data_IF_665799992862
#
_entry.id   IF_665799992862
#
_cell.length_a   1.000
_cell.length_b   1.000
_cell.length_c   1.000
_cell.angle_alpha   90.00
_cell.angle_beta   90.00
_cell.angle_gamma   90.00
#
_symmetry.space_group_name_H-M   'P 1'
#
loop_
_entity.id
_entity.type
_entity.pdbx_description
1 polymer ?
#
# COMPACT_ATOMS: atom_id res chain seq x y z
N UNK A 1 5.24 23.04 -10.14
CA UNK A 1 5.03 24.32 -11.08
C UNK A 1 5.77 24.23 -12.41
N UNK A 2 4.16 24.53 -12.94
CA UNK A 2 4.68 23.87 -14.34
C UNK A 2 5.16 24.51 -15.71
N UNK A 3 5.97 25.24 -14.95
CA UNK A 3 7.37 26.51 -15.99
C UNK A 3 8.25 25.63 -16.54
N UNK A 4 8.73 24.57 -15.87
CA UNK A 4 9.77 23.66 -17.07
C UNK A 4 8.63 23.06 -18.19
N UNK A 5 7.93 22.06 -17.96
CA UNK A 5 7.36 21.73 -18.55
C UNK A 5 7.16 22.97 -20.02
N UNK A 6 6.35 23.70 -19.96
CA UNK A 6 6.68 25.07 -20.83
C UNK A 6 8.03 25.40 -21.31
N UNK A 7 8.91 25.59 -20.56
CA UNK A 7 10.32 26.07 -21.30
C UNK A 7 11.07 24.96 -22.37
N UNK A 8 10.66 23.48 -21.81
CA UNK A 8 11.30 22.61 -22.77
C UNK A 8 10.60 22.54 -23.99
N UNK A 9 9.44 22.43 -24.14
CA UNK A 9 8.42 22.88 -25.25
C UNK A 9 9.32 23.88 -26.38
N UNK A 10 9.49 25.39 -26.16
CA UNK A 10 9.61 26.22 -26.51
C UNK A 10 11.23 26.06 -26.86
N UNK A 11 12.13 25.41 -25.93
CA UNK A 11 13.43 25.06 -26.52
C UNK A 11 13.01 24.08 -27.74
N UNK A 12 12.46 23.25 -27.58
CA UNK A 12 12.10 22.42 -29.00
C UNK A 12 11.62 22.47 -30.14
N UNK A 13 10.80 24.25 -30.38
CA UNK A 13 10.78 24.70 -31.31
C UNK A 13 11.90 25.53 -31.57
N UNK A 14 12.40 25.99 -30.95
CA UNK A 14 13.78 27.01 -31.30
C UNK A 14 14.45 26.29 -31.98
N UNK A 15 14.95 24.89 -31.76
CA UNK A 15 15.60 24.11 -31.93
C UNK A 15 15.06 23.90 -33.25
N UNK A 16 14.06 23.28 -33.90
CA UNK A 16 13.19 22.99 -35.23
C UNK A 16 13.33 24.32 -35.79
N UNK A 17 13.38 25.64 -35.20
CA UNK A 17 13.72 26.68 -36.30
C UNK A 17 15.43 27.40 -36.61
N UNK A 18 16.11 26.31 -35.89
CA UNK A 18 17.87 26.33 -35.98
C UNK A 18 18.47 27.47 -35.31
N UNK A 19 17.30 28.42 -34.08
CA UNK A 19 17.48 29.57 -33.63
C UNK A 19 18.84 28.98 -32.89
N UNK A 20 18.21 27.82 -31.72
CA UNK A 20 19.11 27.49 -30.78
C UNK A 20 19.86 25.52 -30.95
N UNK A 21 21.03 25.29 -30.46
CA UNK A 21 21.27 24.33 -30.41
C UNK A 21 21.20 23.35 -29.48
N UNK A 22 20.88 21.66 -30.15
CA UNK A 22 20.55 21.08 -29.38
C UNK A 22 21.44 20.56 -27.71
N UNK A 23 22.93 21.46 -27.81
CA UNK A 23 23.83 20.98 -27.17
C UNK A 23 23.57 22.43 -25.75
N UNK A 24 22.51 23.34 -26.12
CA UNK A 24 22.63 24.34 -25.37
C UNK A 24 21.67 23.96 -24.45
N UNK A 25 20.46 23.16 -25.05
CA UNK A 25 19.31 22.60 -24.22
C UNK A 25 19.35 21.56 -23.79
N UNK A 26 20.37 20.65 -23.91
CA UNK A 26 20.73 19.51 -23.01
C UNK A 26 21.27 19.80 -22.03
N UNK A 27 22.08 21.23 -22.10
CA UNK A 27 22.75 21.58 -20.94
C UNK A 27 21.97 22.43 -19.74
N UNK A 28 21.56 23.35 -20.22
CA UNK A 28 20.28 23.83 -19.38
C UNK A 28 19.75 23.12 -19.00
N UNK A 29 18.86 22.01 -19.69
CA UNK A 29 18.40 20.79 -19.10
C UNK A 29 18.70 20.27 -17.66
N UNK A 30 20.16 19.40 -17.63
CA UNK A 30 20.97 19.15 -17.02
C UNK A 30 21.20 19.97 -15.64
N UNK A 31 21.58 21.33 -15.87
CA UNK A 31 21.68 22.00 -14.57
C UNK A 31 20.35 22.26 -13.95
N UNK A 32 19.25 22.31 -15.28
CA UNK A 32 17.95 22.67 -13.91
C UNK A 32 17.30 21.34 -13.35
N UNK A 33 17.72 20.52 -13.62
CA UNK A 33 17.33 18.83 -12.98
C UNK A 33 17.93 18.60 -11.96
N UNK A 34 19.71 18.62 -12.19
CA UNK A 34 20.83 18.82 -11.15
C UNK A 34 20.30 19.53 -10.07
N UNK A 35 19.48 20.78 -9.97
CA UNK A 35 19.33 21.34 -8.81
C UNK A 35 17.95 20.90 -8.45
N UNK A 36 17.05 20.56 -9.21
CA UNK A 36 15.73 19.51 -8.41
C UNK A 36 16.34 18.53 -8.04
N UNK A 37 17.61 17.60 -8.20
CA UNK A 37 17.50 16.36 -7.60
C UNK A 37 18.89 16.75 -6.35
N UNK A 38 19.40 17.75 -6.24
CA UNK A 38 20.26 18.08 -4.93
C UNK A 38 19.26 18.56 -3.67
N UNK A 39 17.78 19.12 -4.18
CA UNK A 39 16.79 19.29 -2.97
C UNK A 39 16.09 18.43 -2.62
N UNK A 40 15.61 17.09 -3.95
CA UNK A 40 15.29 15.97 -3.63
C UNK A 40 16.17 15.21 -2.32
N UNK A 41 17.39 15.00 -2.74
CA UNK A 41 18.40 14.80 -1.82
C UNK A 41 18.61 14.72 -0.47
N UNK A 42 18.91 15.88 -0.63
CA UNK A 42 18.50 16.84 0.95
C UNK A 42 17.60 16.72 2.12
N UNK A 43 16.52 16.18 0.99
CA UNK A 43 15.21 15.53 2.18
C UNK A 43 14.59 14.71 2.07
N UNK A 44 15.88 13.67 1.76
CA UNK A 44 15.88 11.88 1.58
C UNK A 44 15.28 11.37 2.43
N UNK A 45 15.96 12.20 3.73
CA UNK A 45 15.16 11.39 4.89
C UNK A 45 13.91 11.71 5.55
N UNK A 46 13.40 12.94 5.28
CA UNK A 46 12.76 13.43 5.97
C UNK A 46 10.88 12.61 4.75
N UNK A 47 11.51 12.48 3.85
CA UNK A 47 10.67 11.70 2.29
C UNK A 47 10.41 10.45 3.11
N UNK A 48 11.65 9.96 3.15
CA UNK A 48 11.70 8.36 3.57
C UNK A 48 10.75 8.29 4.80
N UNK A 49 10.64 8.95 5.84
CA UNK A 49 10.01 8.64 7.01
C UNK A 49 8.57 8.72 6.46
N UNK A 50 8.35 9.88 6.35
CA UNK A 50 6.33 10.04 5.83
C UNK A 50 6.15 9.25 4.52
N UNK A 51 6.69 8.99 3.91
CA UNK A 51 6.40 7.45 2.75
C UNK A 51 6.56 6.18 3.49
N UNK A 52 7.12 5.85 4.48
CA UNK A 52 7.32 4.81 5.55
C UNK A 52 6.05 4.56 6.31
N UNK A 53 5.64 5.99 6.72
CA UNK A 53 4.69 6.12 7.72
C UNK A 53 3.35 5.79 6.92
N UNK A 54 3.05 6.80 5.70
CA UNK A 54 1.67 6.43 5.00
C UNK A 54 2.06 5.14 4.33
N UNK A 55 2.74 4.03 4.21
CA UNK A 55 2.51 2.56 3.66
C UNK A 55 2.32 1.96 5.27
N UNK A 56 2.78 2.25 5.94
CA UNK A 56 2.29 1.99 7.62
C UNK A 56 1.04 1.88 8.20
N UNK A 57 0.12 3.03 7.98
CA UNK A 57 -1.08 3.17 8.54
C UNK A 57 -1.82 2.30 7.35
N UNK A 58 -1.72 2.12 5.67
CA UNK A 58 -2.61 1.35 5.13
C UNK A 58 -2.74 0.31 5.18
N UNK A 59 -1.48 -0.22 6.11
CA UNK A 59 -1.77 -1.85 6.45
C UNK A 59 -2.61 -2.01 7.70
N UNK A 60 -3.52 -1.31 8.71
CA UNK A 60 -3.92 -0.99 9.74
C UNK A 60 -5.35 -1.64 9.47
N UNK A 61 -5.20 -2.87 9.68
CA UNK A 61 -6.98 -3.52 9.70
C UNK A 61 -8.18 -2.97 10.63
N UNK A 62 -7.34 -2.21 12.04
CA UNK A 62 -8.16 -1.70 13.00
C UNK A 62 -7.70 -1.94 14.08
N UNK A 63 -8.13 -2.17 15.72
CA UNK A 63 -7.79 -2.67 16.41
C UNK A 63 -7.91 -3.78 17.44
N UNK A 64 -6.86 -4.58 17.81
CA UNK A 64 -7.41 -6.18 18.71
C UNK A 64 -8.25 -5.93 19.60
N UNK A 65 -9.20 -6.41 20.18
CA UNK A 65 -9.57 -6.81 21.01
C UNK A 65 -9.52 -7.37 22.60
N UNK A 66 -7.78 -8.09 21.82
CA UNK A 66 -7.75 -8.81 23.33
C UNK A 66 -6.52 -7.75 23.44
N UNK A 67 -5.79 -6.94 22.89
CA UNK A 67 -4.54 -6.30 23.19
C UNK A 67 -4.64 -5.12 23.10
N UNK A 68 -5.76 -4.16 22.58
CA UNK A 68 -6.16 -2.91 22.21
C UNK A 68 -4.61 -2.61 21.12
N UNK A 69 -3.95 -3.40 20.61
CA UNK A 69 -3.11 -2.57 19.92
C UNK A 69 -3.51 -2.87 18.38
N UNK A 70 -2.59 -2.36 17.62
CA UNK A 70 -3.44 -2.23 16.11
C UNK A 70 -3.56 -3.90 14.92
N UNK A 71 -4.25 -4.25 14.47
CA UNK A 71 -3.83 -5.34 13.48
C UNK A 71 -3.37 -5.08 12.54
N UNK A 72 -2.39 -5.68 12.01
CA UNK A 72 -1.17 -5.43 10.50
C UNK A 72 -1.49 -6.71 9.63
N UNK A 73 -1.23 -6.25 8.40
CA UNK A 73 -1.28 -7.21 7.60
C UNK A 73 0.13 -7.93 7.79
N UNK A 74 0.28 -9.24 8.05
CA UNK A 74 1.80 -9.51 8.32
C UNK A 74 2.04 -10.56 6.83
N UNK A 75 3.42 -11.16 6.65
CA UNK A 75 3.73 -12.13 5.63
C UNK A 75 4.59 -13.00 6.19
N UNK A 76 4.06 -14.37 5.94
CA UNK A 76 4.81 -15.24 6.55
C UNK A 76 5.84 -15.88 5.62
N UNK A 77 6.90 -16.34 6.32
CA UNK A 77 9.01 -16.73 4.93
C UNK A 77 8.41 -17.91 3.96
N UNK A 78 7.04 -18.59 4.14
CA UNK A 78 6.47 -19.62 3.38
C UNK A 78 5.52 -18.90 2.39
N UNK A 79 5.16 -17.59 1.84
CA UNK A 79 4.42 -16.74 1.56
C UNK A 79 2.87 -16.65 1.72
N UNK A 80 2.58 -17.25 2.69
CA UNK A 80 1.27 -17.04 3.40
C UNK A 80 0.98 -15.62 4.24
N UNK A 81 -0.24 -15.06 3.58
CA UNK A 81 0.08 -13.74 5.02
C UNK A 81 -1.35 -13.83 5.88
N UNK A 82 -1.47 -13.81 6.84
CA UNK A 82 -2.36 -13.16 7.77
C UNK A 82 -2.55 -11.75 8.38
N UNK A 83 -3.23 -11.72 9.40
CA UNK A 83 -3.09 -10.16 9.81
C UNK A 83 -3.12 -10.76 11.07
N UNK A 84 -2.05 -9.64 12.30
CA UNK A 84 -1.57 -10.17 13.62
C UNK A 84 -1.14 -9.43 13.99
N UNK A 85 -1.62 -9.28 15.76
CA UNK A 85 -1.34 -8.09 16.75
C UNK A 85 -0.12 -7.55 16.71
N UNK A 86 0.71 -6.26 16.58
CA UNK A 86 1.51 -5.89 16.57
C UNK A 86 2.17 -6.06 17.78
N UNK A 87 1.35 -6.29 19.35
CA UNK A 87 1.96 -6.47 20.45
C UNK A 87 2.09 -8.15 20.55
N UNK A 88 3.08 -8.60 19.76
CA UNK A 88 3.21 -9.82 19.29
C UNK A 88 4.57 -9.59 20.01
N UNK A 89 5.16 -10.56 21.14
CA UNK A 89 4.99 -12.08 21.48
C UNK A 89 3.74 -11.72 22.89
N UNK A 90 3.32 -10.37 23.30
CA UNK A 90 2.55 -10.68 24.36
C UNK A 90 0.74 -10.93 24.18
N UNK A 91 0.79 -10.83 22.58
CA UNK A 91 -0.74 -11.27 21.90
C UNK A 91 -0.44 -12.05 21.18
N UNK A 92 -0.91 -13.44 20.89
CA UNK A 92 -1.17 -14.24 19.73
C UNK A 92 -2.20 -14.05 18.81
N UNK A 93 -3.00 -13.43 18.87
CA UNK A 93 -4.44 -13.12 17.93
C UNK A 93 -4.11 -12.87 16.31
N UNK A 94 -4.50 -13.81 15.44
CA UNK A 94 -3.94 -14.02 14.38
C UNK A 94 -4.90 -14.29 13.53
N UNK A 95 -5.34 -13.79 12.22
CA UNK A 95 -6.31 -14.22 11.21
C UNK A 95 -6.01 -14.74 9.88
N UNK A 96 -6.74 -15.94 9.58
CA UNK A 96 -5.62 -16.22 8.20
C UNK A 96 -6.45 -15.61 6.88
N UNK A 97 -5.66 -14.95 6.50
CA UNK A 97 -5.97 -14.60 4.97
C UNK A 97 -5.70 -15.24 4.00
N UNK A 98 -6.53 -14.81 2.45
CA UNK A 98 -6.25 -15.84 1.19
C UNK A 98 -4.55 -15.31 0.59
N UNK A 99 -3.98 -16.50 0.28
CA UNK A 99 -2.23 -16.32 -0.08
C UNK A 99 -2.41 -15.38 -1.40
N UNK A 100 -3.54 -15.23 -2.06
CA UNK A 100 -2.99 -14.92 -3.77
C UNK A 100 -4.13 -13.66 -4.03
N UNK A 101 -3.96 -12.59 -4.63
CA UNK A 101 -4.38 -11.57 -5.02
C UNK A 101 -4.05 -10.00 -4.05
N UNK A 102 -4.04 -9.10 -4.00
CA UNK A 102 -3.86 -8.15 -3.76
C UNK A 102 -4.91 -7.58 -2.68
N UNK A 103 -4.51 -7.07 -1.51
CA UNK A 103 -5.79 -6.72 -0.43
C UNK A 103 -5.61 -5.53 -0.59
N UNK A 104 -7.33 -5.15 -0.17
CA UNK A 104 -7.47 -3.39 -0.35
C UNK A 104 -8.42 -3.51 0.30
N UNK A 105 -7.83 -2.28 1.95
CA UNK A 105 -8.51 -1.96 3.08
C UNK A 105 -9.49 -1.05 2.47
N UNK A 106 -10.62 -0.94 2.63
CA UNK A 106 -11.87 -0.51 2.73
C UNK A 106 -12.33 0.21 3.69
N UNK A 107 -13.03 2.00 3.65
CA UNK A 107 -13.11 2.58 4.99
C UNK A 107 -14.12 2.27 5.78
N UNK A 108 -15.21 0.90 5.43
CA UNK A 108 -16.54 0.39 6.02
C UNK A 108 -15.35 -0.31 7.11
N UNK A 109 -15.91 -0.01 8.47
CA UNK A 109 -16.01 -0.96 9.54
C UNK A 109 -16.72 -1.36 10.07
N UNK A 110 -16.56 -2.72 10.68
CA UNK A 110 -17.26 -3.80 11.49
C UNK A 110 -17.89 -3.45 12.55
N UNK A 111 -19.48 -3.15 12.65
CA UNK A 111 -20.03 -2.65 14.07
C UNK A 111 -19.36 -3.58 15.26
N UNK A 112 -19.61 -5.09 14.96
CA UNK A 112 -19.25 -6.41 16.20
C UNK A 112 -17.57 -6.13 16.24
N UNK A 113 -16.93 -5.89 15.35
CA UNK A 113 -15.58 -6.47 15.51
C UNK A 113 -14.55 -4.80 15.55
N UNK A 114 -15.00 -3.91 15.18
CA UNK A 114 -14.32 -2.78 15.07
C UNK A 114 -12.93 -2.79 14.04
N UNK A 115 -13.16 -3.37 13.36
CA UNK A 115 -12.65 -4.15 12.12
C UNK A 115 -12.87 -3.30 10.75
N UNK A 116 -11.58 -3.02 9.66
CA UNK A 116 -12.02 -2.70 8.34
C UNK A 116 -12.35 -3.87 7.37
N UNK A 117 -13.05 -3.95 6.30
CA UNK A 117 -13.69 -4.22 5.51
C UNK A 117 -12.28 -4.50 4.47
N UNK A 118 -11.76 -6.11 4.16
CA UNK A 118 -11.28 -6.47 3.27
C UNK A 118 -11.60 -6.36 2.05
N UNK A 119 -11.12 -6.19 0.98
CA UNK A 119 -11.42 -6.90 -0.37
C UNK A 119 -9.89 -7.33 -0.83
N UNK A 120 -10.15 -8.17 -1.60
CA UNK A 120 -9.10 -8.97 -2.50
C UNK A 120 -9.03 -9.00 -4.61
N UNK A 121 -8.62 -8.03 -4.96
CA UNK A 121 -8.43 -7.91 -6.27
C UNK A 121 -7.19 -9.02 -6.99
N UNK A 122 -7.81 -9.55 -7.81
CA UNK A 122 -6.95 -10.46 -8.77
C UNK A 122 -7.11 -9.78 -9.93
N UNK A 123 -5.73 -9.75 -10.89
CA UNK A 123 -5.87 -9.46 -11.94
C UNK A 123 -6.94 -10.43 -13.09
N UNK A 124 -7.80 -9.50 -13.81
CA UNK A 124 -8.62 -10.69 -14.26
C UNK A 124 -9.81 -11.16 -14.19
N UNK A 125 -10.28 -11.11 -13.00
CA UNK A 125 -10.94 -11.52 -12.33
C UNK A 125 -12.08 -10.11 -11.19
N UNK A 126 -13.29 -11.35 -10.97
CA UNK A 126 -13.77 -10.12 -9.91
C UNK A 126 -13.46 -10.20 -8.43
N UNK A 127 -13.67 -8.90 -7.95
CA UNK A 127 -12.86 -8.68 -6.79
C UNK A 127 -13.61 -9.45 -5.64
N UNK A 128 -12.98 -10.17 -4.93
CA UNK A 128 -13.69 -11.14 -3.67
C UNK A 128 -13.71 -9.88 -2.23
N UNK A 129 -14.94 -9.47 -2.34
CA UNK A 129 -15.46 -8.78 -0.97
C UNK A 129 -15.63 -9.97 0.06
N UNK A 130 -14.76 -10.02 0.88
CA UNK A 130 -14.10 -10.88 2.48
C UNK A 130 -15.29 -10.32 3.93
N UNK A 131 -15.20 -8.84 3.59
CA UNK A 131 -15.87 -7.94 4.24
C UNK A 131 -14.95 -8.06 5.55
N UNK A 132 -15.49 -8.47 6.94
CA UNK A 132 -15.06 -8.27 8.09
C UNK A 132 -14.24 -9.92 7.81
N UNK A 133 -13.06 -9.38 8.17
CA UNK A 133 -12.24 -10.54 8.65
C UNK A 133 -11.88 -11.71 9.50
N UNK A 134 -12.39 -10.83 10.70
CA UNK A 134 -13.58 -12.02 11.65
C UNK A 134 -14.45 -12.35 11.80
N UNK A 135 -15.35 -11.81 11.37
CA UNK A 135 -16.57 -12.26 11.02
C UNK A 135 -16.45 -13.61 9.84
N UNK A 136 -15.70 -13.41 9.17
CA UNK A 136 -15.23 -13.97 8.18
C UNK A 136 -14.57 -16.09 8.52
N UNK A 137 -13.47 -15.23 9.76
CA UNK A 137 -13.13 -16.13 10.07
C UNK A 137 -13.61 -17.34 10.90
N UNK A 138 -14.70 -16.83 11.80
CA UNK A 138 -16.32 -17.60 12.55
C UNK A 138 -16.61 -18.24 12.06
N UNK A 139 -17.07 -17.72 10.57
CA UNK A 139 -18.39 -18.55 9.67
C UNK A 139 -17.11 -19.79 8.77
N UNK A 140 -16.19 -19.52 8.81
CA UNK A 140 -15.05 -20.68 8.03
C UNK A 140 -14.66 -22.00 9.64
N UNK A 141 -14.41 -21.14 10.55
CA UNK A 141 -14.33 -22.08 11.58
C UNK A 141 -15.66 -23.47 12.10
N UNK A 142 -16.97 -22.33 11.96
CA UNK A 142 -18.08 -23.19 11.83
C UNK A 142 -18.40 -24.09 10.75
N UNK A 143 -18.20 -24.11 9.51
CA UNK A 143 -17.93 -25.16 8.32
C UNK A 143 -17.02 -26.81 9.03
N UNK A 144 -15.78 -26.01 9.41
CA UNK A 144 -14.77 -26.63 9.72
C UNK A 144 -15.20 -27.81 11.08
N UNK A 145 -15.87 -27.08 11.64
CA UNK A 145 -16.62 -28.35 12.86
C UNK A 145 -17.76 -29.35 12.24
N UNK A 146 -18.62 -28.33 11.21
CA UNK A 146 -19.69 -29.24 10.60
C UNK A 146 -19.22 -30.54 9.85
N UNK A 147 -18.15 -30.09 9.20
CA UNK A 147 -17.46 -30.77 8.16
C UNK A 147 -16.84 -32.26 8.63
N UNK A 148 -16.42 -32.25 10.05
CA UNK A 148 -15.96 -33.15 10.77
C UNK A 148 -16.58 -33.61 11.63
N UNK A 149 -18.11 -33.36 11.70
CA UNK A 149 -18.69 -34.07 12.50
C UNK A 149 -19.41 -34.87 11.81
N UNK A 150 -20.04 -34.37 10.39
CA UNK A 150 -20.59 -35.08 9.09
C UNK A 150 -19.71 -36.55 7.98
N UNK A 151 -18.35 -36.54 8.63
CA UNK A 151 -17.34 -37.23 7.80
C UNK A 151 -17.03 -38.07 8.76
#
# INVERSE_FOLDING_TARGET
>A
KPEMTCKLEKDMDEISEGKITEDFVIQESREMLGGVFKDMDRNKELISESLRNGLYEDRIIGTCKKCSSDLIIRKSRKGSRFIGCSGYPKCDFSLPLPKSGQIVVTDKQCERHGLYFIKIVTKGKRPWDIGCPHCNFIEWQKKLEEEKKNG
#
